data_IF_294405146563
#
_entry.id   IF_294405146563
#
_cell.length_a   1.000
_cell.length_b   1.000
_cell.length_c   1.000
_cell.angle_alpha   90.00
_cell.angle_beta   90.00
_cell.angle_gamma   90.00
#
_symmetry.space_group_name_H-M   'P 1'
#
loop_
_entity.id
_entity.type
_entity.pdbx_description
1 polymer ?
#
# COMPACT_ATOMS: atom_id res chain seq x y z
N UNK A 1 12.85 15.46 -16.94
CA UNK A 1 11.25 14.39 -17.23
C UNK A 1 10.00 15.02 -16.98
N UNK A 2 9.20 15.47 -17.66
CA UNK A 2 7.82 15.95 -17.91
C UNK A 2 7.04 14.63 -18.09
N UNK A 3 5.71 15.03 -17.43
CA UNK A 3 4.78 13.87 -17.63
C UNK A 3 3.18 14.92 -18.11
N UNK A 4 2.32 14.60 -19.19
CA UNK A 4 1.34 15.20 -19.39
C UNK A 4 -0.27 14.79 -18.79
N UNK A 5 -0.63 13.57 -18.68
CA UNK A 5 -1.13 12.68 -17.87
C UNK A 5 -0.92 11.47 -16.74
N UNK A 6 -0.99 11.77 -15.72
CA UNK A 6 -0.11 10.45 -14.83
C UNK A 6 -1.51 9.80 -13.97
N UNK A 7 -1.40 8.71 -14.40
CA UNK A 7 -2.59 7.79 -13.41
C UNK A 7 -1.69 6.85 -11.90
N UNK A 8 -2.48 7.12 -11.24
CA UNK A 8 -2.12 6.41 -9.59
C UNK A 8 -3.16 4.94 -9.94
N UNK A 9 -2.55 3.93 -10.05
CA UNK A 9 -3.37 2.79 -9.22
C UNK A 9 -2.63 2.01 -8.46
N UNK A 10 -3.30 1.95 -6.92
CA UNK A 10 -2.78 1.53 -5.55
C UNK A 10 -1.40 2.49 -5.12
N UNK A 11 -1.73 3.84 -5.16
CA UNK A 11 -0.88 5.13 -4.63
C UNK A 11 0.17 4.57 -3.51
N UNK A 12 1.02 4.34 -3.38
CA UNK A 12 1.92 4.64 -1.94
C UNK A 12 2.34 6.29 -1.71
N UNK A 13 1.84 6.94 -2.66
CA UNK A 13 2.17 8.77 -2.25
C UNK A 13 1.79 9.24 -0.93
N UNK A 14 2.20 9.57 -0.43
CA UNK A 14 1.57 10.43 0.77
C UNK A 14 0.58 11.38 0.18
N UNK A 15 -0.46 10.62 1.60
CA UNK A 15 -1.93 12.03 1.56
C UNK A 15 -1.52 13.26 1.60
N UNK A 16 -0.80 13.72 1.64
CA UNK A 16 -0.03 15.25 1.92
C UNK A 16 0.48 15.46 0.91
N UNK A 17 1.13 15.06 -0.12
CA UNK A 17 1.93 15.60 -1.21
C UNK A 17 1.34 16.54 -1.58
N UNK A 18 2.22 17.48 -2.26
CA UNK A 18 2.16 19.11 -2.09
C UNK A 18 2.03 19.09 -4.19
N UNK A 19 0.86 18.59 -4.74
CA UNK A 19 0.74 18.66 -6.15
C UNK A 19 0.91 19.99 -6.97
N UNK A 20 0.76 21.28 -6.33
CA UNK A 20 0.23 22.34 -6.51
C UNK A 20 1.71 22.77 -7.15
N UNK A 21 2.89 22.46 -7.10
CA UNK A 21 4.39 22.72 -7.04
C UNK A 21 4.88 22.29 -8.85
N UNK A 22 4.17 21.17 -9.09
CA UNK A 22 4.39 20.10 -9.74
C UNK A 22 3.58 20.73 -11.04
N UNK A 23 2.16 20.73 -10.73
CA UNK A 23 0.87 21.00 -11.32
C UNK A 23 0.61 22.56 -12.25
N UNK A 24 1.32 23.34 -11.65
CA UNK A 24 1.23 24.79 -11.28
C UNK A 24 2.46 25.48 -11.77
N UNK A 25 2.11 26.62 -12.60
CA UNK A 25 3.38 27.71 -13.24
C UNK A 25 3.65 27.37 -14.22
N UNK A 26 5.08 28.32 -14.35
CA UNK A 26 6.45 27.93 -15.39
C UNK A 26 6.90 26.67 -15.49
N UNK A 27 6.93 26.31 -14.40
CA UNK A 27 8.02 24.95 -13.88
C UNK A 27 6.72 23.95 -13.72
N UNK A 28 5.97 23.86 -14.84
CA UNK A 28 4.93 22.53 -14.60
C UNK A 28 5.50 21.41 -15.40
N UNK A 29 5.62 20.05 -14.95
CA UNK A 29 6.21 19.23 -14.95
C UNK A 29 5.12 17.87 -14.57
N UNK A 30 4.10 18.04 -13.92
CA UNK A 30 2.77 17.11 -14.31
C UNK A 30 1.80 18.08 -14.95
N UNK A 31 0.89 17.55 -15.63
CA UNK A 31 -0.30 18.17 -16.45
C UNK A 31 -1.63 17.76 -15.86
N UNK A 32 -1.96 16.48 -15.39
CA UNK A 32 -2.81 16.05 -14.69
C UNK A 32 -3.04 14.76 -14.20
N UNK A 33 -3.50 14.80 -12.88
CA UNK A 33 -3.27 13.50 -11.98
C UNK A 33 -4.38 12.58 -11.73
N UNK A 34 -4.43 11.57 -11.96
CA UNK A 34 -5.53 10.99 -11.85
C UNK A 34 -5.33 9.62 -10.76
N UNK A 35 -6.11 9.66 -9.36
CA UNK A 35 -6.44 8.71 -8.66
C UNK A 35 -6.99 7.84 -8.26
N UNK A 36 -6.77 6.56 -8.67
CA UNK A 36 -7.89 5.55 -8.14
C UNK A 36 -7.84 5.10 -6.66
N UNK A 37 -8.91 5.40 -5.80
CA UNK A 37 -8.80 4.86 -4.63
C UNK A 37 -9.83 3.58 -4.24
N UNK A 38 -9.00 2.38 -4.33
CA UNK A 38 -9.80 1.30 -4.00
C UNK A 38 -10.28 1.20 -2.28
N UNK A 39 -11.40 0.48 -2.62
CA UNK A 39 -12.35 0.20 -1.90
C UNK A 39 -11.94 -0.69 -0.12
N UNK A 40 -11.44 -1.60 -0.53
CA UNK A 40 -10.34 -2.13 0.28
C UNK A 40 -9.17 -2.42 0.44
N UNK A 41 -8.35 -1.76 0.36
CA UNK A 41 -7.33 -1.70 0.10
C UNK A 41 -6.48 -1.68 1.55
N UNK A 42 -6.39 -2.90 1.79
CA UNK A 42 -5.39 -3.21 3.62
C UNK A 42 -3.99 -2.83 3.50
N UNK A 43 -3.68 -3.43 2.39
CA UNK A 43 -1.75 -3.46 2.12
C UNK A 43 -1.43 -1.61 2.11
N UNK A 44 -1.58 -1.14 1.40
CA UNK A 44 -1.70 0.73 1.68
C UNK A 44 -2.15 1.00 2.84
N UNK A 45 -3.57 0.91 3.67
CA UNK A 45 -4.27 0.81 4.64
C UNK A 45 -3.00 0.42 5.94
N UNK A 46 -2.34 -0.17 5.74
CA UNK A 46 -1.58 -0.61 6.90
C UNK A 46 -0.21 -0.86 7.09
N UNK A 47 0.67 -0.73 5.63
CA UNK A 47 2.12 -0.81 5.67
C UNK A 47 2.62 0.96 5.32
N UNK A 48 2.25 1.36 3.94
CA UNK A 48 2.43 3.08 3.99
C UNK A 48 1.92 3.61 5.20
N UNK A 49 0.72 3.40 5.80
CA UNK A 49 0.22 4.42 6.42
C UNK A 49 1.10 4.59 7.72
N UNK A 50 1.90 3.55 8.39
CA UNK A 50 2.37 3.69 9.79
C UNK A 50 3.93 4.41 8.99
N UNK A 51 4.31 4.22 7.77
CA UNK A 51 5.51 5.56 7.30
C UNK A 51 5.26 6.40 7.68
N UNK A 52 3.84 6.48 7.06
CA UNK A 52 3.31 8.68 6.99
C UNK A 52 3.15 9.04 7.80
N UNK A 53 2.58 7.91 9.19
CA UNK A 53 2.16 8.41 10.48
C UNK A 53 3.64 8.78 11.56
N UNK A 54 5.16 8.16 11.08
CA UNK A 54 6.14 8.43 11.78
C UNK A 54 6.89 9.17 10.88
N UNK A 55 6.88 9.26 9.86
CA UNK A 55 7.45 10.41 8.91
C UNK A 55 8.49 9.38 8.56
N UNK A 56 9.02 8.51 8.38
CA UNK A 56 9.93 8.01 8.28
C UNK A 56 10.48 7.50 6.86
N UNK A 57 9.35 7.86 5.70
CA UNK A 57 9.63 7.51 4.40
C UNK A 57 8.60 8.61 4.01
N UNK A 58 9.01 9.14 2.36
CA UNK A 58 7.60 9.76 1.26
C UNK A 58 6.49 8.76 1.08
N UNK A 59 6.39 7.65 1.82
CA UNK A 59 5.66 6.93 1.64
C UNK A 59 4.18 7.26 2.14
N UNK A 60 2.95 7.29 1.47
CA UNK A 60 1.29 7.09 2.46
C UNK A 60 0.38 6.05 1.77
N UNK A 61 -0.82 7.36 1.92
CA UNK A 61 -1.92 5.63 1.82
C UNK A 61 -3.01 6.72 0.90
N UNK A 62 -2.34 7.34 -0.30
CA UNK A 62 -3.00 7.93 -1.21
C UNK A 62 -4.21 7.20 -2.00
N UNK A 63 -3.67 5.62 -2.06
CA UNK A 63 -4.41 4.53 -2.83
C UNK A 63 -5.43 4.15 -2.16
N UNK A 64 -5.71 4.60 -0.68
CA UNK A 64 -6.38 3.93 0.47
C UNK A 64 -7.27 5.39 0.27
N UNK A 65 -6.75 6.30 1.38
CA UNK A 65 -7.39 7.52 1.85
C UNK A 65 -7.21 8.21 1.04
N UNK A 66 -6.71 8.54 -0.44
CA UNK A 66 -6.68 9.73 -1.36
C UNK A 66 -6.02 10.90 -0.49
N UNK A 67 -5.71 11.57 -1.34
CA UNK A 67 -5.09 13.16 -1.07
C UNK A 67 -6.56 14.34 -0.75
N UNK A 68 -5.28 14.92 0.54
CA UNK A 68 -6.37 15.92 1.17
C UNK A 68 -6.35 16.77 0.06
N UNK A 69 -7.81 17.59 0.68
CA UNK A 69 -8.14 18.67 -0.33
C UNK A 69 -7.50 19.91 -0.09
N UNK A 70 -6.68 20.52 1.15
CA UNK A 70 -5.72 20.63 1.35
C UNK A 70 -4.54 21.00 0.18
N UNK A 71 -4.44 19.99 -0.30
CA UNK A 71 -3.21 19.56 -1.08
C UNK A 71 -3.18 19.69 -2.56
N UNK A 72 -4.78 19.49 -2.49
CA UNK A 72 -5.09 19.17 -4.07
C UNK A 72 -4.99 20.72 -5.00
N UNK A 73 -4.38 20.50 -5.87
CA UNK A 73 -4.74 21.59 -7.36
C UNK A 73 -5.49 21.02 -7.93
N UNK A 74 -5.48 22.24 -8.99
CA UNK A 74 -6.21 22.21 -10.23
C UNK A 74 -5.75 21.09 -11.32
N UNK A 75 -6.42 20.48 -11.81
CA UNK A 75 -5.76 18.56 -12.12
C UNK A 75 -5.49 17.74 -11.82
N UNK A 76 -5.95 17.86 -10.42
CA UNK A 76 -5.65 16.40 -9.37
C UNK A 76 -7.13 16.32 -9.51
N UNK A 77 -7.23 14.83 -10.11
CA UNK A 77 -8.68 13.88 -9.83
C UNK A 77 -8.30 13.28 -9.36
N UNK A 78 -9.69 12.29 -8.48
CA UNK A 78 -9.70 10.96 -7.52
C UNK A 78 -11.10 10.00 -8.07
N UNK A 79 -10.81 8.80 -8.62
CA UNK A 79 -11.84 7.79 -8.24
C UNK A 79 -12.04 7.53 -7.36
N UNK A 80 -13.04 7.67 -6.23
CA UNK A 80 -12.62 7.26 -5.19
C UNK A 80 -13.96 5.58 -5.14
N UNK A 81 -13.38 4.84 -4.20
CA UNK A 81 -14.18 3.34 -3.81
C UNK A 81 -14.24 2.12 -5.42
N UNK A 82 -13.15 2.14 -5.94
CA UNK A 82 -13.07 0.83 -6.62
C UNK A 82 -13.40 -0.29 -6.02
N UNK A 83 -14.21 -1.17 -6.38
CA UNK A 83 -14.98 -2.09 -5.54
C UNK A 83 -13.25 -3.10 -6.12
N UNK A 84 -12.46 -3.16 -4.95
CA UNK A 84 -11.34 -4.36 -4.69
C UNK A 84 -10.23 -4.06 -3.77
N UNK A 85 -9.32 -4.95 -3.57
CA UNK A 85 -8.14 -4.57 -2.76
C UNK A 85 -7.24 -3.43 -3.57
N UNK A 86 -6.06 -3.44 -3.21
CA UNK A 86 -4.60 -2.89 -3.62
C UNK A 86 -4.72 -2.73 -5.56
N UNK A 87 -5.03 -4.00 -5.93
CA UNK A 87 -4.73 -4.07 -7.44
C UNK A 87 -6.43 -3.60 -8.44
N UNK A 88 -7.17 -3.18 -7.25
CA UNK A 88 -8.39 -2.78 -7.94
C UNK A 88 -8.14 -1.55 -8.94
N UNK A 89 -7.12 -0.26 -9.06
CA UNK A 89 -7.02 0.38 -10.43
C UNK A 89 -6.32 -0.19 -10.92
N UNK A 90 -5.95 -0.94 -11.55
CA UNK A 90 -5.26 -1.72 -12.78
C UNK A 90 -5.77 -3.10 -13.17
N UNK A 91 -7.11 -3.91 -12.61
CA UNK A 91 -7.98 -4.68 -13.65
C UNK A 91 -8.41 -4.36 -14.75
N UNK A 92 -8.54 -5.16 -15.79
CA UNK A 92 -8.94 -4.62 -17.22
C UNK A 92 -10.19 -3.71 -17.31
N UNK A 93 -10.77 -3.92 -16.60
CA UNK A 93 -12.23 -3.28 -16.35
C UNK A 93 -12.11 -1.62 -16.22
N UNK A 94 -10.57 -1.30 -15.67
CA UNK A 94 -10.31 0.18 -15.23
C UNK A 94 -9.45 0.83 -17.05
N UNK A 95 -8.74 -0.29 -17.73
CA UNK A 95 -7.99 0.00 -18.75
C UNK A 95 -8.77 0.81 -19.52
N UNK A 96 -9.81 1.06 -20.49
CA UNK A 96 -10.01 2.04 -20.91
C UNK A 96 -10.12 3.35 -20.61
N UNK A 97 -10.41 3.70 -19.45
CA UNK A 97 -11.08 4.59 -18.40
C UNK A 97 -9.28 4.95 -18.02
N UNK A 98 -8.23 4.13 -17.82
CA UNK A 98 -6.86 4.85 -18.14
C UNK A 98 -6.29 5.42 -19.02
N UNK A 99 -6.55 4.81 -20.28
CA UNK A 99 -5.94 5.08 -21.50
C UNK A 99 -6.85 6.61 -22.12
N UNK A 100 -8.25 6.76 -21.98
CA UNK A 100 -8.95 7.79 -22.00
C UNK A 100 -8.36 9.20 -21.38
N UNK A 101 -7.76 8.85 -19.91
CA UNK A 101 -6.86 9.53 -19.14
C UNK A 101 -6.15 10.17 -19.72
N UNK A 102 -4.81 8.99 -19.85
CA UNK A 102 -3.18 9.01 -20.58
C UNK A 102 -3.44 10.08 -21.76
N UNK A 103 -4.39 9.94 -22.73
CA UNK A 103 -4.50 10.44 -24.22
C UNK A 103 -5.39 11.44 -24.54
N UNK A 104 -6.44 11.88 -23.36
CA UNK A 104 -7.55 13.15 -23.55
C UNK A 104 -7.42 13.85 -22.29
N UNK A 105 -6.89 13.31 -20.71
CA UNK A 105 -6.72 14.00 -19.91
C UNK A 105 -7.88 13.99 -19.18
N UNK A 106 -9.18 13.29 -19.47
CA UNK A 106 -10.23 13.03 -19.23
C UNK A 106 -11.09 11.90 -18.63
N UNK A 107 -11.78 11.87 -17.40
CA UNK A 107 -12.21 10.57 -17.06
C UNK A 107 -13.26 11.06 -16.94
N UNK A 108 -14.80 10.43 -17.27
CA UNK A 108 -15.63 10.47 -17.10
C UNK A 108 -15.55 9.60 -15.41
N UNK A 109 -15.69 10.11 -14.62
CA UNK A 109 -16.10 10.28 -12.99
C UNK A 109 -17.20 9.23 -12.70
N UNK A 110 -18.82 9.43 -13.92
CA UNK A 110 -19.59 9.13 -13.57
C UNK A 110 -20.01 8.02 -13.81
N UNK A 111 -19.35 7.15 -14.94
CA UNK A 111 -19.30 5.77 -15.33
C UNK A 111 -18.56 4.60 -14.91
N UNK A 112 -18.07 4.88 -13.25
CA UNK A 112 -17.15 3.95 -12.87
C UNK A 112 -17.98 2.03 -12.67
N UNK A 113 -16.58 1.45 -13.77
CA UNK A 113 -16.93 0.12 -13.31
C UNK A 113 -16.60 -0.40 -12.26
N UNK A 114 -17.63 -0.96 -11.48
CA UNK A 114 -17.28 -1.37 -10.28
C UNK A 114 -17.55 -0.85 -8.79
N UNK A 115 -17.86 0.33 -9.07
CA UNK A 115 -18.14 1.21 -7.53
C UNK A 115 -18.61 0.43 -6.82
N UNK A 116 -18.20 0.87 -5.95
CA UNK A 116 -18.41 0.40 -4.35
C UNK A 116 -19.19 1.80 -3.99
N UNK A 117 -19.91 1.57 -2.81
CA UNK A 117 -20.79 2.63 -2.05
C UNK A 117 -19.72 3.41 -0.91
N UNK A 118 -19.33 2.47 -0.88
CA UNK A 118 -18.49 3.03 0.83
C UNK A 118 -16.73 1.87 0.99
N UNK A 119 -16.27 2.43 1.34
CA UNK A 119 -15.08 1.19 1.92
C UNK A 119 -15.43 0.54 2.44
N UNK A 120 -14.77 -0.52 2.41
CA UNK A 120 -14.96 -1.51 3.38
C UNK A 120 -14.44 -1.62 5.39
N UNK A 121 -15.77 -1.39 5.59
CA UNK A 121 -15.71 -0.57 7.16
C UNK A 121 -14.47 -1.41 8.04
N UNK A 122 -14.14 -2.78 8.15
CA UNK A 122 -13.09 -3.25 8.70
C UNK A 122 -11.86 -2.68 8.48
N UNK A 123 -11.49 -2.55 7.05
CA UNK A 123 -10.32 -2.06 6.40
C UNK A 123 -10.26 -0.62 6.41
N UNK A 124 -11.60 0.46 6.89
CA UNK A 124 -11.38 1.63 7.36
C UNK A 124 -10.69 1.45 8.61
N UNK A 125 -11.50 0.84 9.73
CA UNK A 125 -11.50 1.15 10.81
C UNK A 125 -9.60 0.86 11.53
N UNK A 126 -9.37 -0.81 11.10
CA UNK A 126 -8.04 -0.89 11.15
C UNK A 126 -7.29 -0.09 10.90
N UNK A 127 -7.10 0.83 9.64
CA UNK A 127 -6.31 1.82 8.55
C UNK A 127 -6.09 2.91 9.92
N UNK A 128 -7.01 2.74 10.91
CA UNK A 128 -6.95 4.19 11.60
C UNK A 128 -5.99 3.68 12.64
N UNK A 129 -5.38 2.20 13.04
CA UNK A 129 -4.24 2.09 13.92
C UNK A 129 -3.21 1.28 13.39
N UNK A 130 -2.79 1.68 12.19
CA UNK A 130 -1.31 0.74 11.65
C UNK A 130 -0.47 0.32 12.74
N UNK A 131 -0.66 0.84 13.79
CA UNK A 131 0.59 0.38 14.36
C UNK A 131 -0.32 -0.97 15.28
N UNK A 132 -1.36 -1.31 15.77
CA UNK A 132 -2.01 -2.56 15.88
C UNK A 132 -1.50 -3.47 15.21
N UNK A 133 -1.84 -2.96 13.94
CA UNK A 133 -1.56 -4.35 12.76
C UNK A 133 -0.15 -4.90 12.77
N UNK A 134 0.79 -3.89 13.14
CA UNK A 134 2.42 -4.44 13.42
C UNK A 134 2.23 -4.51 14.39
N UNK A 135 1.87 -4.29 15.75
CA UNK A 135 2.13 -5.23 16.65
C UNK A 135 2.08 -6.46 16.65
N UNK A 136 0.72 -7.23 16.17
CA UNK A 136 0.42 -8.33 16.72
C UNK A 136 1.03 -8.92 14.87
N UNK A 137 1.57 -8.49 14.18
CA UNK A 137 2.12 -9.38 13.10
C UNK A 137 3.92 -9.52 14.04
N UNK A 138 4.45 -8.60 14.70
CA UNK A 138 5.61 -8.94 15.33
C UNK A 138 5.33 -9.73 16.65
N UNK A 139 4.33 -10.00 17.02
CA UNK A 139 3.90 -10.93 18.06
C UNK A 139 3.90 -12.55 17.14
N UNK A 140 2.68 -12.19 16.13
CA UNK A 140 2.68 -13.33 15.70
C UNK A 140 4.59 -14.15 14.91
N UNK A 141 5.35 -13.22 14.73
CA UNK A 141 6.39 -13.78 14.37
C UNK A 141 7.12 -14.18 15.56
N UNK A 142 7.58 -13.53 16.50
CA UNK A 142 7.80 -13.87 17.90
C UNK A 142 7.26 -15.16 18.46
N UNK A 143 6.40 -15.00 18.24
CA UNK A 143 5.54 -16.57 18.90
C UNK A 143 5.73 -18.08 18.03
N UNK A 144 6.04 -17.69 16.81
CA UNK A 144 6.41 -18.45 15.97
C UNK A 144 8.18 -18.47 15.76
N UNK A 145 8.76 -17.98 16.34
CA UNK A 145 10.33 -18.02 16.22
C UNK A 145 10.84 -18.31 17.66
N UNK A 146 9.49 -18.40 18.77
CA UNK A 146 10.00 -19.09 20.01
C UNK A 146 9.27 -20.72 19.81
N UNK A 147 7.92 -21.01 19.22
CA UNK A 147 7.85 -22.28 18.99
C UNK A 147 8.99 -23.19 18.40
N UNK A 148 9.50 -22.31 17.82
CA UNK A 148 10.86 -23.12 16.61
C UNK A 148 11.82 -23.23 17.70
N UNK A 149 12.39 -22.48 18.53
CA UNK A 149 13.03 -22.46 19.13
C UNK A 149 13.06 -23.95 20.50
N UNK A 150 11.87 -23.69 20.52
CA UNK A 150 11.26 -24.83 21.82
C UNK A 150 11.21 -26.34 21.16
N UNK A 151 11.01 -26.37 20.01
CA UNK A 151 11.08 -27.64 18.97
C UNK A 151 12.85 -28.22 18.73
N UNK A 152 13.46 -27.11 18.59
CA UNK A 152 14.70 -27.34 18.47
C UNK A 152 15.31 -27.70 19.56
N UNK A 153 14.88 -26.76 20.79
CA UNK A 153 15.56 -27.18 22.15
C UNK A 153 15.14 -28.77 22.46
N UNK A 154 13.92 -29.19 21.98
CA UNK A 154 13.32 -31.04 22.70
C UNK A 154 14.41 -31.91 21.60
N UNK A 155 14.63 -31.25 20.12
CA UNK A 155 15.19 -31.96 19.45
C UNK A 155 16.93 -32.55 19.48
N UNK A 156 17.44 -31.19 20.42
CA UNK A 156 19.05 -30.84 21.02
C UNK A 156 19.22 -31.84 21.92
N UNK A 157 20.14 -33.29 21.39
CA UNK A 157 20.96 -33.60 22.53
C UNK A 157 21.82 -32.69 23.76
N UNK A 158 21.99 -31.59 22.82
CA UNK A 158 22.92 -30.97 23.94
C UNK A 158 23.13 -29.42 23.68
N UNK A 159 24.09 -28.62 23.83
CA UNK A 159 23.72 -27.19 23.20
C UNK A 159 24.76 -26.87 21.96
N UNK A 160 25.74 -27.36 21.90
CA UNK A 160 26.00 -27.83 20.91
C UNK A 160 25.23 -27.67 19.62
N UNK A 161 24.64 -29.10 19.69
CA UNK A 161 23.66 -29.21 18.67
C UNK A 161 22.35 -28.25 18.51
N UNK A 162 22.05 -27.98 19.36
CA UNK A 162 21.09 -26.48 19.55
C UNK A 162 21.69 -25.52 18.58
N UNK A 163 22.55 -25.08 19.00
CA UNK A 163 23.18 -24.13 18.67
C UNK A 163 23.65 -24.02 17.16
N UNK A 164 24.25 -25.22 16.59
CA UNK A 164 24.34 -25.30 15.26
C UNK A 164 22.92 -25.49 14.56
N UNK A 165 21.71 -26.20 15.22
CA UNK A 165 20.34 -26.38 14.60
C UNK A 165 19.52 -24.58 14.60
N UNK A 166 19.83 -23.80 15.70
CA UNK A 166 19.76 -22.67 15.12
C UNK A 166 20.21 -21.97 14.42
N UNK A 167 21.33 -22.37 14.10
CA UNK A 167 22.20 -21.07 13.04
C UNK A 167 21.19 -21.75 11.46
N UNK A 168 21.14 -22.97 11.10
CA UNK A 168 20.50 -23.48 10.13
C UNK A 168 19.18 -22.78 10.18
N UNK A 169 18.16 -22.99 11.34
CA UNK A 169 16.59 -22.95 11.23
C UNK A 169 16.54 -20.87 11.21
N UNK A 170 17.48 -20.16 11.48
CA UNK A 170 17.35 -18.89 11.05
C UNK A 170 17.54 -18.10 9.75
N UNK A 171 18.38 -18.89 8.68
CA UNK A 171 18.14 -18.48 7.68
C UNK A 171 17.27 -18.83 6.92
N UNK A 172 16.90 -20.34 6.84
CA UNK A 172 15.63 -20.79 6.28
C UNK A 172 14.66 -19.98 7.01
N UNK A 173 14.44 -19.63 8.34
CA UNK A 173 12.89 -19.38 8.68
C UNK A 173 13.01 -17.77 8.07
N UNK A 174 13.87 -16.16 7.96
CA UNK A 174 14.19 -15.31 7.13
C UNK A 174 13.87 -15.75 5.47
N UNK A 175 14.28 -16.51 5.00
CA UNK A 175 14.05 -16.73 3.81
C UNK A 175 12.44 -17.42 3.39
N UNK A 176 12.12 -17.91 4.45
CA UNK A 176 10.46 -18.49 4.20
C UNK A 176 9.75 -16.95 4.47
N UNK A 177 10.02 -16.42 5.80
CA UNK A 177 9.50 -15.28 5.81
C UNK A 177 9.62 -13.78 4.13
N UNK A 178 11.45 -13.74 3.43
CA UNK A 178 10.72 -13.42 2.58
C UNK A 178 10.27 -13.78 1.49
N UNK A 179 9.77 -14.96 1.16
CA UNK A 179 8.94 -15.56 0.42
C UNK A 179 7.65 -15.28 0.54
N UNK A 180 7.43 -15.44 1.41
CA UNK A 180 5.87 -15.11 2.10
C UNK A 180 5.70 -13.55 1.88
N UNK A 181 6.18 -12.68 2.14
CA UNK A 181 6.35 -11.47 1.91
C UNK A 181 5.77 -10.58 0.20
N UNK A 182 6.53 -11.97 0.18
CA UNK A 182 7.08 -11.15 -1.42
C UNK A 182 6.35 -11.49 -2.65
N UNK A 183 6.08 -13.03 -2.20
CA UNK A 183 4.35 -13.78 -3.04
C UNK A 183 3.21 -13.61 -3.21
N UNK A 184 2.93 -12.68 -1.87
CA UNK A 184 1.52 -12.54 -1.58
C UNK A 184 0.65 -11.93 -2.52
#
# INVERSE_FOLDING_TARGET
MRFENVVFAGSVVSTRFDWRRFTGGQSRRVGKVLNFVASADWVVAFFPKLFQRFRWQDLGSAGHDGFDTKTRSNGVEEVRYVAGAHSAGIQERCWDWIAEFVINGRADLRQLPGRAESRHWCVEALGRVPWVIWLLILLAVGLLAAALGAVLWLLAAGPLQFAFLVGLATPLFLWALWMALTRG
#
